data_IF_144254891965
#
_entry.id   IF_144254891965
#
_cell.length_a   1.000
_cell.length_b   1.000
_cell.length_c   1.000
_cell.angle_alpha   90.00
_cell.angle_beta   90.00
_cell.angle_gamma   90.00
#
_symmetry.space_group_name_H-M   'P 1'
#
loop_
_entity.id
_entity.type
_entity.pdbx_description
1 polymer ?
#
# COMPACT_ATOMS: atom_id res chain seq x y z
N UNK A 1 5.95 -3.96 -15.43
CA UNK A 1 5.62 -2.93 -14.18
C UNK A 1 3.99 -2.59 -14.88
N UNK A 2 3.22 -3.30 -13.05
CA UNK A 2 1.88 -2.71 -12.84
C UNK A 2 1.75 -2.27 -12.36
N UNK A 3 0.85 -1.33 -12.46
CA UNK A 3 0.13 -0.06 -11.19
C UNK A 3 -0.95 -0.58 -10.72
N UNK A 4 -0.89 -0.32 -9.30
CA UNK A 4 -2.14 -0.71 -8.48
C UNK A 4 -2.35 0.31 -7.71
N UNK A 5 -3.73 0.56 -7.51
CA UNK A 5 -4.25 1.33 -6.73
C UNK A 5 -4.62 0.46 -5.74
N UNK A 6 -3.83 1.02 -4.56
CA UNK A 6 -4.16 0.73 -2.73
C UNK A 6 -4.70 0.70 -2.08
N UNK A 7 -6.17 1.25 -1.65
CA UNK A 7 -7.01 1.36 -0.65
C UNK A 7 -6.84 1.18 0.85
N UNK A 8 -6.71 1.62 1.64
CA UNK A 8 -6.68 0.91 3.00
C UNK A 8 -7.55 0.72 4.05
N UNK A 9 -8.13 -0.68 3.86
CA UNK A 9 -8.98 -1.40 4.77
C UNK A 9 -9.46 -0.58 5.89
N UNK A 10 -8.35 -0.51 6.69
CA UNK A 10 -8.71 0.48 8.57
C UNK A 10 -7.77 0.88 8.02
N UNK A 11 -7.66 1.99 9.34
CA UNK A 11 -6.95 2.53 9.97
C UNK A 11 -5.59 2.10 10.42
N UNK A 12 -4.55 2.24 10.45
CA UNK A 12 -3.08 1.80 10.89
C UNK A 12 -1.86 3.03 11.26
N UNK A 13 -1.46 2.93 12.45
CA UNK A 13 -0.69 4.16 12.57
C UNK A 13 -0.92 5.57 12.18
N UNK A 14 -0.35 6.50 11.73
CA UNK A 14 -1.25 7.55 10.92
C UNK A 14 -1.72 7.44 9.86
N UNK A 15 -2.00 6.24 9.22
CA UNK A 15 -2.45 5.80 7.77
C UNK A 15 -4.42 5.66 8.46
N UNK A 16 -5.06 6.89 7.44
CA UNK A 16 -6.56 6.36 7.69
C UNK A 16 -7.14 5.49 7.03
N UNK A 17 -8.29 4.88 7.41
CA UNK A 17 -9.16 3.51 6.90
C UNK A 17 -9.33 4.62 5.64
N UNK A 18 -9.76 4.23 4.37
CA UNK A 18 -9.87 4.61 2.72
C UNK A 18 -9.09 5.82 2.18
N UNK A 19 -7.59 5.58 2.78
CA UNK A 19 -6.72 6.05 1.91
C UNK A 19 -6.31 5.29 0.86
N UNK A 20 -6.25 6.15 0.11
CA UNK A 20 -6.26 5.82 -1.68
C UNK A 20 -4.64 6.06 -1.91
N UNK A 21 -3.78 4.99 -2.35
CA UNK A 21 -2.28 5.81 -3.00
C UNK A 21 -2.17 4.19 -4.68
N UNK A 22 -1.14 4.96 -5.07
CA UNK A 22 -1.00 4.11 -6.24
C UNK A 22 0.91 3.55 -5.82
N UNK A 23 0.83 2.05 -6.06
CA UNK A 23 2.49 1.39 -5.79
C UNK A 23 2.49 0.77 -7.54
N UNK A 24 3.50 0.84 -7.86
CA UNK A 24 4.38 0.32 -9.12
C UNK A 24 4.77 -1.11 -8.64
N UNK A 25 4.26 -1.99 -9.25
CA UNK A 25 5.34 -3.39 -8.78
C UNK A 25 5.49 -4.02 -9.82
N UNK A 26 5.89 -5.14 -9.96
CA UNK A 26 6.81 -6.00 -10.68
C UNK A 26 6.16 -7.26 -10.88
N UNK A 27 5.34 -7.29 -9.28
CA UNK A 27 4.57 -8.71 -9.39
C UNK A 27 3.47 -8.82 -10.03
N UNK A 28 2.26 -9.86 -10.28
CA UNK A 28 0.84 -9.76 -10.74
C UNK A 28 0.46 -11.51 -10.02
N UNK A 29 -0.63 -11.10 -9.44
CA UNK A 29 -1.46 -10.57 -9.78
C UNK A 29 -2.07 -9.46 -8.42
N UNK A 30 -0.58 -9.30 -7.45
CA UNK A 30 -0.99 -8.32 -6.40
C UNK A 30 0.34 -7.72 -5.86
N UNK A 31 0.25 -6.25 -5.77
CA UNK A 31 2.03 -5.78 -5.14
C UNK A 31 2.28 -6.71 -4.66
N UNK A 32 3.87 -6.45 -4.48
CA UNK A 32 4.89 -7.07 -3.48
C UNK A 32 4.67 -6.16 -2.03
N UNK A 33 4.74 -6.48 -1.05
CA UNK A 33 5.30 -5.84 0.06
C UNK A 33 6.31 -4.70 0.05
N UNK A 34 7.16 -5.04 -0.16
CA UNK A 34 8.57 -3.98 -0.43
C UNK A 34 7.83 -2.70 -1.13
N UNK A 35 7.57 -3.00 -2.32
CA UNK A 35 6.90 -2.06 -2.88
C UNK A 35 5.55 -1.08 -2.56
N UNK A 36 4.72 -1.71 -1.57
CA UNK A 36 3.93 -0.94 -0.90
C UNK A 36 5.07 -0.29 0.57
N UNK A 37 5.58 -1.05 0.71
CA UNK A 37 6.16 -0.09 2.37
C UNK A 37 7.29 0.82 1.93
N UNK A 38 8.21 0.95 0.56
CA UNK A 38 8.78 1.75 -0.08
C UNK A 38 7.30 3.15 -0.42
N UNK A 39 6.14 2.79 -0.97
CA UNK A 39 5.39 4.06 -1.15
C UNK A 39 4.87 4.56 0.18
N UNK A 40 4.66 3.57 0.99
CA UNK A 40 3.94 3.90 2.20
C UNK A 40 5.62 5.24 3.06
N UNK A 41 6.71 4.73 2.71
CA UNK A 41 8.00 5.75 3.42
C UNK A 41 7.22 6.76 2.46
N UNK A 42 7.63 6.62 0.84
CA UNK A 42 7.75 7.87 0.24
C UNK A 42 6.71 8.78 0.88
N UNK A 43 5.31 8.56 1.05
CA UNK A 43 4.31 9.52 1.42
C UNK A 43 4.32 9.96 2.72
N UNK A 44 5.36 9.48 3.77
CA UNK A 44 6.00 10.32 4.88
C UNK A 44 5.17 9.48 6.39
N UNK A 45 4.21 8.66 5.66
CA UNK A 45 3.89 7.70 6.95
C UNK A 45 4.89 7.39 8.10
N UNK A 46 4.48 6.85 8.92
CA UNK A 46 5.54 6.74 10.40
C UNK A 46 5.79 5.27 10.13
N UNK A 47 6.27 4.46 11.12
CA UNK A 47 6.92 3.51 10.96
C UNK A 47 6.25 2.61 11.11
N UNK A 48 4.90 2.64 12.38
CA UNK A 48 3.93 1.58 12.20
C UNK A 48 3.04 1.55 10.82
N UNK A 49 2.85 2.93 9.97
CA UNK A 49 2.25 2.34 8.59
C UNK A 49 3.22 1.62 8.15
N UNK A 50 4.25 1.74 7.92
CA UNK A 50 5.38 1.12 7.05
C UNK A 50 5.29 -0.51 7.59
N UNK A 51 4.86 -0.89 8.63
CA UNK A 51 4.91 -2.13 9.24
C UNK A 51 2.92 -2.86 8.64
N UNK A 52 2.31 -1.90 7.79
CA UNK A 52 1.07 -2.13 6.96
C UNK A 52 0.83 -2.79 5.75
N UNK A 53 2.30 -2.76 5.05
CA UNK A 53 2.91 -3.26 3.73
C UNK A 53 2.18 -4.61 3.27
N UNK A 54 1.06 -5.46 4.08
CA UNK A 54 0.67 -6.71 3.25
C UNK A 54 -0.35 -6.13 2.68
N UNK A 55 -0.60 -6.79 1.48
CA UNK A 55 -1.34 -6.69 0.26
C UNK A 55 -2.73 -6.51 0.77
N UNK A 56 -2.45 -7.81 1.70
CA UNK A 56 -4.41 -8.51 2.44
C UNK A 56 -4.81 -7.26 2.65
N UNK A 57 -4.06 -6.08 3.68
CA UNK A 57 -4.69 -4.57 4.12
C UNK A 57 -5.38 -3.64 3.54
N UNK A 58 -5.61 -4.03 2.47
CA UNK A 58 -5.58 -2.99 0.90
C UNK A 58 -6.81 -3.79 0.39
N UNK A 59 -7.37 -2.86 -0.64
CA UNK A 59 -8.16 -3.04 -1.06
C UNK A 59 -7.41 -2.91 -2.46
N UNK A 60 -7.16 -4.29 -3.61
CA UNK A 60 -6.12 -3.79 -4.35
C UNK A 60 -6.97 -4.04 -6.13
N UNK A 61 -6.73 -2.61 -6.37
CA UNK A 61 -7.40 -2.60 -7.47
C UNK A 61 -6.30 -2.31 -8.95
N UNK A 62 -5.91 -3.42 -10.19
CA UNK A 62 -5.15 -3.19 -10.91
C UNK A 62 -5.45 -1.90 -11.77
N UNK A 63 -4.78 -0.57 -12.26
CA UNK A 63 -4.74 0.42 -13.13
C UNK A 63 -4.61 -0.47 -14.61
#
# INVERSE_FOLDING_TARGET
MAVYKLKAKGSYGNMSKGYEFQVISSTIPTPNATDIEKEIERLGFNSQAKSYKSAGNFEVTKL
#
